data_IF_104709424956
#
_entry.id   IF_104709424956
#
_cell.length_a   1.000
_cell.length_b   1.000
_cell.length_c   1.000
_cell.angle_alpha   90.00
_cell.angle_beta   90.00
_cell.angle_gamma   90.00
#
_symmetry.space_group_name_H-M   'P 1'
#
loop_
_entity.id
_entity.type
_entity.pdbx_description
1 polymer ?
#
# COMPACT_ATOMS: atom_id res chain seq x y z
N UNK A 1 30.73 -3.54 -25.07
CA UNK A 1 29.26 -3.59 -25.30
C UNK A 1 28.61 -2.17 -24.71
N UNK A 2 28.22 -1.07 -25.96
CA UNK A 2 28.21 -0.09 -25.26
C UNK A 2 25.87 -0.18 -25.36
N UNK A 3 26.06 -0.70 -23.65
CA UNK A 3 25.16 -0.97 -22.64
C UNK A 3 24.16 0.27 -22.77
N UNK A 4 23.81 1.49 -23.06
CA UNK A 4 23.43 2.42 -22.54
C UNK A 4 22.10 2.91 -23.74
N UNK A 5 21.02 1.87 -23.84
CA UNK A 5 20.10 1.74 -24.56
C UNK A 5 19.23 2.54 -24.28
N UNK A 6 18.96 4.09 -24.18
CA UNK A 6 17.91 4.60 -23.87
C UNK A 6 16.59 4.66 -24.57
N UNK A 7 15.55 3.85 -23.78
CA UNK A 7 14.03 3.85 -24.26
C UNK A 7 13.06 4.85 -23.54
N UNK A 8 12.41 5.61 -24.89
CA UNK A 8 11.40 6.34 -23.91
C UNK A 8 10.44 6.17 -24.67
N UNK A 9 9.19 5.91 -23.59
CA UNK A 9 7.96 5.47 -23.54
C UNK A 9 6.94 7.01 -23.94
N UNK A 10 6.07 7.10 -25.03
CA UNK A 10 5.57 8.26 -25.08
C UNK A 10 4.40 7.95 -24.85
N UNK A 11 3.39 8.70 -24.08
CA UNK A 11 2.22 8.89 -23.61
C UNK A 11 1.13 9.21 -24.16
N UNK A 12 0.18 9.21 -24.60
CA UNK A 12 -0.62 9.78 -25.35
C UNK A 12 -2.32 9.54 -24.81
N UNK A 13 -2.71 10.70 -24.58
CA UNK A 13 -4.65 10.51 -24.11
C UNK A 13 -5.78 11.49 -24.99
N UNK A 14 -6.54 11.45 -24.52
CA UNK A 14 -7.67 12.19 -25.14
C UNK A 14 -8.00 13.80 -24.43
N UNK A 15 -7.65 13.84 -23.00
CA UNK A 15 -7.43 14.74 -22.36
C UNK A 15 -6.45 15.13 -21.20
N UNK A 16 -6.19 16.15 -20.76
CA UNK A 16 -4.80 16.12 -20.11
C UNK A 16 -5.01 15.48 -19.09
N UNK A 17 -6.48 15.33 -18.07
CA UNK A 17 -6.10 14.47 -16.52
C UNK A 17 -6.24 13.18 -16.94
N UNK A 18 -6.69 12.39 -18.45
CA UNK A 18 -6.96 10.75 -18.93
C UNK A 18 -4.83 10.91 -19.01
N UNK A 19 -4.21 11.86 -19.69
CA UNK A 19 -3.12 11.90 -19.98
C UNK A 19 -2.28 11.53 -18.70
N UNK A 20 -2.51 12.53 -17.72
CA UNK A 20 -1.38 12.47 -16.13
C UNK A 20 -1.67 11.16 -15.48
N UNK A 21 -3.17 10.58 -15.65
CA UNK A 21 -3.39 9.60 -14.54
C UNK A 21 -2.62 8.11 -15.81
N UNK A 22 -2.41 8.02 -17.23
CA UNK A 22 -1.94 7.38 -17.94
C UNK A 22 -0.53 7.21 -17.68
N UNK A 23 0.04 8.24 -17.85
CA UNK A 23 1.63 8.29 -17.34
C UNK A 23 2.12 8.11 -16.12
N UNK A 24 0.90 8.73 -14.70
CA UNK A 24 1.27 7.68 -13.60
C UNK A 24 1.13 6.01 -13.52
N UNK A 25 0.17 5.74 -13.83
CA UNK A 25 0.36 4.21 -14.21
C UNK A 25 2.00 3.60 -14.76
N UNK A 26 1.99 4.08 -15.73
CA UNK A 26 3.13 3.46 -16.53
C UNK A 26 4.51 4.14 -15.92
N UNK A 27 4.58 4.78 -15.55
CA UNK A 27 5.74 5.16 -14.26
C UNK A 27 5.75 4.42 -12.99
N UNK A 28 4.42 3.83 -12.76
CA UNK A 28 4.37 2.81 -11.53
C UNK A 28 4.35 1.47 -12.24
N UNK A 29 4.08 1.33 -13.36
CA UNK A 29 4.35 0.12 -14.26
C UNK A 29 5.83 -0.58 -13.92
N UNK A 30 6.29 0.50 -14.63
CA UNK A 30 8.09 0.85 -15.26
C UNK A 30 8.72 0.47 -13.24
N UNK A 31 8.57 1.02 -12.42
CA UNK A 31 9.09 1.12 -11.26
C UNK A 31 8.25 -0.20 -10.75
N UNK A 32 8.04 -0.77 -10.59
CA UNK A 32 7.10 -2.30 -10.19
C UNK A 32 8.02 -3.33 -11.37
N UNK A 33 8.18 -3.16 -11.85
CA UNK A 33 8.99 -4.17 -12.99
C UNK A 33 10.31 -4.25 -12.59
N UNK A 34 11.01 -2.92 -12.62
CA UNK A 34 12.16 -2.59 -12.02
C UNK A 34 12.63 -3.67 -10.39
N UNK A 35 11.36 -3.68 -9.42
CA UNK A 35 11.83 -4.02 -8.28
C UNK A 35 11.39 -5.80 -8.38
N UNK A 36 10.49 -6.34 -9.51
CA UNK A 36 10.51 -7.50 -9.59
C UNK A 36 11.77 -8.16 -10.17
N UNK A 37 12.26 -7.29 -11.26
CA UNK A 37 14.09 -7.91 -11.09
C UNK A 37 15.04 -7.97 -10.41
N UNK A 38 15.09 -7.12 -9.53
CA UNK A 38 16.06 -6.75 -8.46
C UNK A 38 15.56 -7.57 -7.21
N UNK A 39 14.77 -8.18 -6.81
CA UNK A 39 14.47 -8.72 -5.51
C UNK A 39 13.18 -9.79 -5.87
N UNK A 40 12.76 -10.11 -7.04
CA UNK A 40 11.81 -11.53 -7.47
C UNK A 40 10.21 -10.86 -7.37
N UNK A 41 9.17 -11.99 -7.31
CA UNK A 41 7.85 -11.52 -7.62
C UNK A 41 7.60 -12.48 -5.78
N UNK A 42 6.28 -12.06 -5.47
CA UNK A 42 5.34 -13.05 -4.51
C UNK A 42 4.30 -12.89 -4.52
N UNK A 43 2.97 -13.89 -4.64
CA UNK A 43 1.61 -13.67 -4.33
C UNK A 43 1.17 -12.71 -3.95
N UNK A 44 0.01 -11.91 -4.66
CA UNK A 44 -0.14 -10.53 -4.71
C UNK A 44 -1.24 -10.41 -4.35
N UNK A 45 -1.90 -8.97 -3.58
CA UNK A 45 -3.52 -9.14 -3.13
C UNK A 45 -3.08 -9.54 -1.83
N UNK A 46 -2.12 -9.07 -1.35
CA UNK A 46 -2.00 -9.31 0.45
C UNK A 46 -1.96 -10.44 0.69
N UNK A 47 -1.52 -11.97 -0.42
CA UNK A 47 -1.67 -12.98 -0.11
C UNK A 47 0.05 -13.49 0.60
N UNK A 48 1.14 -13.21 0.04
CA UNK A 48 2.25 -12.97 0.52
C UNK A 48 2.42 -12.58 2.18
N UNK A 49 1.33 -11.47 2.33
CA UNK A 49 2.02 -10.84 3.48
C UNK A 49 0.77 -12.56 5.02
N UNK A 50 -0.03 -12.90 4.40
CA UNK A 50 -0.37 -14.18 4.87
C UNK A 50 -0.07 -15.16 5.23
N UNK A 51 0.66 -15.33 3.71
CA UNK A 51 1.68 -16.67 3.80
C UNK A 51 2.89 -16.79 4.83
N UNK A 52 3.36 -15.75 5.75
CA UNK A 52 4.08 -15.83 6.84
C UNK A 52 3.43 -15.47 8.12
N UNK A 53 2.08 -15.62 8.30
CA UNK A 53 1.26 -15.10 9.60
C UNK A 53 1.65 -16.00 10.56
N UNK A 54 1.59 -17.36 10.09
CA UNK A 54 1.79 -18.47 11.00
C UNK A 54 3.00 -18.76 11.34
N UNK A 55 4.26 -18.13 10.64
CA UNK A 55 5.98 -17.88 10.92
C UNK A 55 5.88 -16.80 12.12
N UNK A 56 4.69 -15.78 12.44
CA UNK A 56 5.26 -14.78 13.16
C UNK A 56 4.33 -15.15 14.36
N UNK A 57 3.33 -15.67 13.95
CA UNK A 57 2.42 -16.07 15.53
C UNK A 57 3.06 -16.93 16.39
N UNK A 58 4.05 -17.86 15.48
CA UNK A 58 4.79 -18.85 16.34
C UNK A 58 6.38 -18.00 17.44
N UNK A 59 6.47 -16.88 16.87
CA UNK A 59 7.24 -16.28 17.87
C UNK A 59 7.07 -16.41 19.37
N UNK A 60 8.20 -17.13 20.10
CA UNK A 60 8.30 -16.47 21.44
C UNK A 60 8.13 -15.39 22.02
N UNK A 61 7.02 -14.55 22.81
CA UNK A 61 7.59 -13.16 23.20
C UNK A 61 7.01 -13.43 24.54
N UNK A 62 7.06 -12.02 25.44
CA UNK A 62 6.45 -12.02 27.05
C UNK A 62 6.15 -10.62 26.94
N UNK A 63 5.37 -10.57 28.02
CA UNK A 63 5.17 -8.87 28.35
C UNK A 63 4.56 -8.21 27.05
N UNK A 64 5.05 -6.97 27.18
CA UNK A 64 4.86 -5.87 26.26
C UNK A 64 4.83 -6.63 24.73
N UNK A 65 6.13 -7.16 24.53
CA UNK A 65 6.82 -7.72 23.14
C UNK A 65 5.88 -9.11 22.94
N UNK A 66 5.14 -9.75 23.65
CA UNK A 66 3.89 -10.22 23.27
C UNK A 66 3.07 -9.66 22.63
N UNK A 67 2.70 -8.48 22.89
CA UNK A 67 1.91 -7.27 22.29
C UNK A 67 2.05 -6.68 21.46
N UNK A 68 3.29 -6.63 21.06
CA UNK A 68 4.16 -5.95 19.64
C UNK A 68 4.14 -7.26 18.64
N UNK A 69 3.92 -8.30 18.91
CA UNK A 69 3.99 -9.26 17.77
C UNK A 69 2.15 -9.19 17.57
N UNK A 70 1.35 -9.55 18.52
CA UNK A 70 -0.01 -9.11 18.07
C UNK A 70 -0.72 -7.97 17.29
N UNK A 71 0.05 -6.96 17.69
CA UNK A 71 0.03 -6.02 16.68
C UNK A 71 0.37 -6.07 14.85
N UNK A 72 1.52 -6.43 15.01
CA UNK A 72 2.00 -7.04 13.46
C UNK A 72 0.83 -7.81 12.95
N UNK A 73 0.73 -8.89 13.62
CA UNK A 73 -0.12 -9.86 13.78
C UNK A 73 -1.59 -9.64 12.69
N UNK A 74 -1.87 -8.72 13.72
CA UNK A 74 -3.27 -7.72 13.19
C UNK A 74 -3.13 -6.76 12.13
N UNK A 75 -2.02 -6.04 12.05
CA UNK A 75 -1.55 -5.25 10.85
C UNK A 75 -0.99 -6.38 9.43
N UNK A 76 -0.79 -7.15 9.54
CA UNK A 76 -0.70 -7.99 8.12
C UNK A 76 -1.71 -8.48 7.19
N UNK A 77 -3.15 -8.60 8.09
CA UNK A 77 -4.31 -8.70 7.62
C UNK A 77 -4.94 -7.95 6.76
N UNK A 78 -4.47 -7.02 7.47
CA UNK A 78 -5.53 -5.36 6.67
C UNK A 78 -5.31 -4.89 5.44
N UNK A 79 -3.97 -5.51 4.36
CA UNK A 79 -4.05 -5.39 2.94
C UNK A 79 -5.39 -5.97 2.50
N UNK A 80 -4.97 -7.42 2.43
CA UNK A 80 -6.30 -8.20 2.07
C UNK A 80 -7.88 -7.62 2.39
N UNK A 81 -8.12 -7.41 3.77
CA UNK A 81 -9.42 -6.86 4.07
C UNK A 81 -9.60 -5.43 3.25
N UNK A 82 -8.66 -4.53 3.47
CA UNK A 82 -9.38 -3.73 2.49
C UNK A 82 -9.47 -3.84 1.29
N UNK A 83 -8.30 -4.55 0.44
CA UNK A 83 -8.84 -5.03 -0.95
C UNK A 83 -9.71 -5.83 -1.25
N UNK A 84 -10.80 -6.68 0.01
CA UNK A 84 -12.28 -7.22 -0.30
C UNK A 84 -12.78 -5.95 0.08
N UNK A 85 -12.34 -5.78 1.26
CA UNK A 85 -13.88 -3.81 0.94
C UNK A 85 -14.26 -3.15 -0.19
N UNK A 86 -12.54 -3.18 -0.63
CA UNK A 86 -13.18 -2.17 -1.62
C UNK A 86 -13.63 -2.83 -3.05
N UNK A 87 -13.64 -4.46 -3.18
CA UNK A 87 -14.57 -5.38 -3.91
C UNK A 87 -16.14 -5.52 -3.21
N UNK A 88 -16.13 -4.96 -2.18
CA UNK A 88 -17.57 -5.02 -1.67
C UNK A 88 -17.99 -6.20 -1.12
N UNK A 89 -17.30 -6.92 0.02
CA UNK A 89 -17.14 -8.27 0.10
C UNK A 89 -16.26 -8.45 1.81
N UNK A 90 -17.00 -9.11 2.25
CA UNK A 90 -16.39 -9.42 3.79
C UNK A 90 -15.14 -9.73 4.07
N UNK A 91 -14.18 -8.47 4.29
CA UNK A 91 -12.56 -8.82 4.74
C UNK A 91 -12.22 -9.75 5.29
N UNK A 92 -13.03 -10.24 6.60
CA UNK A 92 -12.92 -10.87 7.85
C UNK A 92 -12.95 -12.76 7.10
N UNK A 93 -13.98 -12.83 6.04
CA UNK A 93 -14.14 -14.01 6.02
C UNK A 93 -13.03 -14.80 5.18
N UNK A 94 -12.12 -13.58 4.31
CA UNK A 94 -10.96 -13.71 3.45
C UNK A 94 -10.04 -13.93 4.06
N UNK A 95 -9.89 -13.24 5.18
CA UNK A 95 -8.58 -13.46 6.01
C UNK A 95 -8.55 -14.90 6.59
N UNK A 96 -9.64 -15.11 7.34
CA UNK A 96 -9.75 -15.86 7.62
C UNK A 96 -9.59 -17.42 7.14
N UNK A 97 -10.20 -17.88 6.05
CA UNK A 97 -9.72 -18.69 5.18
C UNK A 97 -8.14 -18.76 4.38
N UNK A 98 -7.72 -17.78 4.43
CA UNK A 98 -6.46 -17.32 4.05
C UNK A 98 -5.45 -17.68 5.05
N UNK A 99 -5.78 -17.87 6.71
CA UNK A 99 -4.73 -18.41 7.65
C UNK A 99 -4.50 -20.21 7.57
N UNK A 100 -5.44 -21.05 6.53
CA UNK A 100 -5.57 -22.02 6.21
C UNK A 100 -5.34 -22.60 5.28
N UNK A 101 -5.29 -21.98 4.01
CA UNK A 101 -4.70 -21.96 2.95
C UNK A 101 -3.50 -22.52 2.65
N UNK A 102 -3.21 -23.49 1.53
CA UNK A 102 -1.74 -23.17 1.10
C UNK A 102 -1.03 -22.21 0.67
N UNK A 103 0.05 -21.75 1.00
CA UNK A 103 1.08 -21.15 0.38
C UNK A 103 0.73 -20.79 -1.02
N UNK A 104 1.04 -19.50 -1.46
CA UNK A 104 0.78 -19.18 -3.07
C UNK A 104 -1.12 -18.86 -3.16
N UNK A 105 -1.81 -19.78 -2.85
CA UNK A 105 -3.53 -19.52 -2.82
C UNK A 105 -3.96 -18.59 -2.27
N UNK A 106 -4.62 -17.61 -3.07
CA UNK A 106 -5.38 -16.48 -2.62
C UNK A 106 -6.49 -16.07 -3.12
N UNK A 107 -7.21 -15.32 -2.52
CA UNK A 107 -8.19 -14.62 -3.06
C UNK A 107 -8.43 -13.45 -4.52
N UNK A 108 -8.87 -13.93 -5.38
CA UNK A 108 -8.31 -12.79 -6.64
C UNK A 108 -10.15 -11.66 -6.52
N UNK A 109 -9.76 -11.04 -5.99
CA UNK A 109 -10.85 -9.71 -5.41
C UNK A 109 -11.86 -9.10 -6.62
N UNK A 110 -10.75 -9.66 -8.00
CA UNK A 110 -11.65 -9.18 -9.02
C UNK A 110 -12.65 -10.03 -9.57
N UNK A 111 -13.01 -11.43 -9.60
CA UNK A 111 -13.36 -12.29 -10.08
C UNK A 111 -13.89 -13.22 -9.00
N UNK A 112 -14.34 -12.97 -7.76
CA UNK A 112 -14.30 -13.54 -6.63
C UNK A 112 -13.73 -14.61 -6.42
N UNK A 113 -13.08 -15.54 -7.04
CA UNK A 113 -12.14 -16.71 -6.91
C UNK A 113 -11.08 -17.20 -6.06
N UNK A 114 -10.68 -18.48 -5.73
CA UNK A 114 -9.49 -18.97 -5.27
C UNK A 114 -8.74 -19.49 -6.08
N UNK A 115 -7.57 -18.96 -5.94
CA UNK A 115 -6.88 -19.01 -7.68
C UNK A 115 -5.38 -19.76 -6.75
N UNK A 116 -4.41 -20.27 -7.64
CA UNK A 116 -2.89 -19.99 -7.13
C UNK A 116 -2.58 -18.20 -8.03
N UNK A 117 -2.11 -17.25 -7.46
CA UNK A 117 -1.92 -15.99 -7.45
C UNK A 117 -0.74 -15.81 -8.27
N UNK A 118 0.01 -16.59 -8.26
CA UNK A 118 1.17 -16.48 -9.65
C UNK A 118 0.63 -16.89 -10.73
N UNK A 119 0.15 -18.35 -11.31
CA UNK A 119 -0.41 -18.59 -12.17
C UNK A 119 -1.53 -17.72 -12.76
N UNK A 120 -2.56 -17.15 -11.80
CA UNK A 120 -3.32 -15.71 -12.51
C UNK A 120 -2.78 -14.88 -12.56
N UNK A 121 -1.36 -14.25 -12.39
CA UNK A 121 -1.14 -13.20 -12.58
C UNK A 121 -0.70 -12.21 -12.00
N UNK A 122 -1.45 -12.49 -10.48
CA UNK A 122 -1.58 -11.36 -9.39
C UNK A 122 -0.32 -11.46 -8.50
N UNK A 123 0.74 -10.68 -9.40
CA UNK A 123 1.76 -10.69 -8.22
C UNK A 123 2.23 -9.35 -8.07
N UNK A 124 2.98 -9.23 -6.82
CA UNK A 124 3.65 -8.31 -6.33
C UNK A 124 5.00 -8.59 -6.01
N UNK A 125 6.11 -7.61 -6.54
CA UNK A 125 7.05 -7.17 -6.62
C UNK A 125 7.70 -7.66 -5.31
N UNK A 126 8.49 -8.58 -4.41
CA UNK A 126 8.93 -8.87 -3.19
C UNK A 126 9.86 -8.03 -2.61
N UNK A 127 10.56 -6.44 -3.08
CA UNK A 127 10.71 -5.18 -2.50
C UNK A 127 9.94 -4.76 -2.05
N UNK A 128 8.80 -4.57 -2.91
CA UNK A 128 7.40 -3.49 -2.54
C UNK A 128 6.85 -4.10 -1.47
N UNK A 129 6.47 -5.38 -1.19
CA UNK A 129 6.04 -5.96 0.19
C UNK A 129 6.75 -5.88 1.03
N UNK A 130 8.09 -6.30 0.95
CA UNK A 130 8.51 -6.28 2.43
C UNK A 130 9.24 -4.58 2.92
N UNK A 131 9.18 -3.69 1.37
CA UNK A 131 9.54 -2.28 2.28
C UNK A 131 8.54 -1.90 2.83
N UNK A 132 7.47 -1.77 2.35
CA UNK A 132 5.94 -1.57 2.54
C UNK A 132 5.96 -1.57 3.93
N UNK A 133 5.83 -2.80 4.63
CA UNK A 133 5.79 -3.57 5.89
C UNK A 133 7.04 -2.98 6.92
N UNK A 134 8.46 -2.84 6.47
CA UNK A 134 9.28 -2.23 7.08
C UNK A 134 8.92 -0.99 7.47
N UNK A 135 8.90 0.47 6.59
CA UNK A 135 8.10 1.64 6.86
C UNK A 135 7.48 1.40 7.61
N UNK A 136 5.95 1.11 7.30
CA UNK A 136 5.25 1.09 8.02
C UNK A 136 5.22 0.88 9.68
N UNK A 137 5.94 -0.33 9.63
CA UNK A 137 6.81 -1.22 10.88
C UNK A 137 7.79 0.32 12.02
N UNK A 138 8.19 1.01 10.91
CA UNK A 138 9.29 1.80 11.29
C UNK A 138 8.75 3.44 11.65
N UNK A 139 7.56 3.81 10.81
CA UNK A 139 6.93 5.02 11.64
C UNK A 139 5.76 4.53 13.00
N UNK A 140 5.70 3.48 12.74
CA UNK A 140 4.65 3.13 13.62
C UNK A 140 5.04 2.66 15.31
N UNK A 141 6.30 2.48 15.33
CA UNK A 141 7.01 2.44 16.38
C UNK A 141 7.81 4.13 16.67
N UNK A 142 8.22 4.69 15.41
CA UNK A 142 8.51 6.24 16.10
C UNK A 142 7.27 6.82 16.83
N UNK A 143 6.14 6.90 16.54
CA UNK A 143 4.74 7.51 16.74
C UNK A 143 4.42 7.12 18.00
N UNK A 144 4.42 5.72 18.66
CA UNK A 144 4.23 4.89 20.02
C UNK A 144 5.05 4.95 20.93
N UNK A 145 5.96 5.79 20.26
CA UNK A 145 7.53 5.65 21.64
C UNK A 145 7.29 7.65 21.51
N UNK A 146 6.66 7.92 21.32
CA UNK A 146 6.76 9.91 20.99
C UNK A 146 5.65 10.13 22.33
N UNK A 147 5.94 10.26 23.19
CA UNK A 147 5.51 11.14 24.51
C UNK A 147 4.83 12.55 24.29
N UNK A 148 5.83 13.36 23.45
CA UNK A 148 5.18 14.91 23.52
C UNK A 148 5.99 15.38 22.06
N UNK A 149 5.16 16.51 21.46
CA UNK A 149 5.15 17.23 20.40
C UNK A 149 5.05 18.67 20.33
N UNK A 150 6.38 19.09 19.95
CA UNK A 150 6.26 20.87 19.97
C UNK A 150 5.67 21.02 18.80
N UNK A 151 4.82 21.74 18.97
CA UNK A 151 4.53 22.32 17.33
C UNK A 151 4.17 24.03 17.53
N UNK A 152 4.12 24.89 16.43
CA UNK A 152 3.92 25.99 16.06
C UNK A 152 2.33 26.39 16.48
N UNK A 153 2.05 27.28 17.49
CA UNK A 153 0.58 27.88 17.32
C UNK A 153 -0.47 27.91 16.16
N UNK A 154 -1.27 27.38 15.71
CA UNK A 154 -1.72 27.60 14.63
C UNK A 154 -2.31 29.50 14.55
N UNK A 155 -1.92 29.94 13.47
CA UNK A 155 -1.93 31.39 13.42
C UNK A 155 -3.51 31.36 13.20
N UNK A 156 -4.37 32.35 13.89
CA UNK A 156 -5.60 32.92 13.79
C UNK A 156 -6.46 33.21 12.29
N UNK A 157 -5.35 33.70 11.15
CA UNK A 157 -5.41 34.01 10.17
C UNK A 157 -5.15 32.88 8.78
N UNK A 158 -5.48 32.14 8.16
CA UNK A 158 -5.39 31.35 6.79
C UNK A 158 -6.78 31.08 6.36
N UNK A 159 -8.09 31.65 6.74
CA UNK A 159 -9.29 31.71 6.19
C UNK A 159 -10.40 32.32 5.75
N UNK A 160 -10.04 33.04 5.34
CA UNK A 160 -11.04 34.32 4.97
C UNK A 160 -10.83 35.31 3.52
N UNK A 161 -11.46 34.90 2.66
CA UNK A 161 -11.68 35.37 0.99
C UNK A 161 -10.72 36.52 0.61
N UNK A 162 -10.27 36.93 -0.27
CA UNK A 162 -9.73 38.43 -0.64
C UNK A 162 -11.27 38.71 -1.69
N UNK A 163 -11.31 39.50 -0.49
CA UNK A 163 -13.06 40.40 -0.80
C UNK A 163 -12.39 41.47 -1.73
N UNK A 164 -13.61 41.38 -3.52
CA UNK A 164 -13.09 42.37 -3.96
C UNK A 164 -13.12 43.88 -3.50
N UNK A 165 -12.00 44.55 -3.75
CA UNK A 165 -11.98 45.88 -3.72
C UNK A 165 -13.60 46.40 -3.91
N UNK A 166 -14.33 47.15 -2.60
CA UNK A 166 -15.12 47.90 -3.42
C UNK A 166 -15.13 49.07 -4.00
N UNK A 167 -15.53 48.52 -5.29
CA UNK A 167 -15.89 49.82 -6.67
C UNK A 167 -17.28 50.11 -6.24
N UNK A 168 -17.44 51.31 -5.27
CA UNK A 168 -18.30 51.74 -4.77
C UNK A 168 -18.22 52.90 -3.99
N UNK A 169 -17.88 54.35 -4.78
CA UNK A 169 -18.46 55.69 -4.28
C UNK A 169 -17.43 56.62 -3.74
N UNK A 170 -16.96 57.19 -4.68
CA UNK A 170 -16.75 58.62 -4.36
C UNK A 170 -17.16 59.29 -5.18
N UNK A 171 -17.76 60.61 -4.79
CA UNK A 171 -18.53 61.72 -5.85
C UNK A 171 -17.02 62.41 -6.06
#
# INVERSE_FOLDING_TARGET
KLAGGVAVIKVGAATETELKERKLRIEDALNSTRAAVEEGIVAGGGTALMNVYNKVAAIEAEGDEATGVKIVLRAIEEPVRQIAQNAGLEGSVIVERLKTEKPGIGFNAATGEWVDMIEAGIVDPTKVTRSALQNAASVAAMFLTTEAVVADKPEENKGGNPGMPDMGGMM
#
